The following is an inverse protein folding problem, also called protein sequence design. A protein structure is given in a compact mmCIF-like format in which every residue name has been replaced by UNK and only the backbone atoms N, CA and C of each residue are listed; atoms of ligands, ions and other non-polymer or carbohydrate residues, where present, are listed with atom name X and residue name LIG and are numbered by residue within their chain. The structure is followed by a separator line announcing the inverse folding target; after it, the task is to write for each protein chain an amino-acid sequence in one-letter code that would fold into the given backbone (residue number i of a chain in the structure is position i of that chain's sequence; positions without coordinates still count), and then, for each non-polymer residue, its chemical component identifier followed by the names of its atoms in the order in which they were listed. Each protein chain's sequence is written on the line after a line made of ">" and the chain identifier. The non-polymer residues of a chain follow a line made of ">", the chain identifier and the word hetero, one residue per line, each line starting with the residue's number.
data_IF_676539591168
#
_entry.id   IF_676539591168
#
_cell.length_a   1.000
_cell.length_b   1.000
_cell.length_c   1.000
_cell.angle_alpha   90.00
_cell.angle_beta   90.00
_cell.angle_gamma   90.00
#
_symmetry.space_group_name_H-M   'P 1'
#
loop_
_entity.id
_entity.type
_entity.pdbx_description
1 polymer ?
#
# COMPACT_ATOMS: atom_id res chain seq x y z
N UNK A 1 12.12 -44.99 -22.90
CA UNK A 1 11.06 -44.73 -21.80
C UNK A 1 11.56 -44.54 -20.32
N UNK A 2 12.65 -43.52 -20.16
CA UNK A 2 12.67 -43.08 -19.08
C UNK A 2 13.04 -41.32 -19.00
N UNK A 3 11.97 -40.75 -18.99
CA UNK A 3 12.07 -39.59 -18.95
C UNK A 3 10.60 -38.70 -18.80
N UNK A 4 9.50 -38.95 -18.52
CA UNK A 4 8.03 -38.66 -18.52
C UNK A 4 7.86 -38.11 -17.56
N UNK A 5 8.92 -38.28 -15.92
CA UNK A 5 8.30 -37.93 -14.59
C UNK A 5 9.17 -37.02 -14.26
N UNK A 6 9.93 -35.76 -14.94
CA UNK A 6 10.82 -34.94 -14.64
C UNK A 6 10.25 -33.94 -13.75
N UNK A 7 10.22 -33.79 -12.60
CA UNK A 7 9.22 -32.96 -11.70
C UNK A 7 8.36 -32.17 -12.58
N UNK A 8 7.38 -31.73 -12.64
CA UNK A 8 6.56 -31.45 -13.11
C UNK A 8 6.05 -29.80 -12.69
N UNK A 9 6.54 -29.86 -11.63
CA UNK A 9 5.94 -28.78 -10.65
C UNK A 9 7.05 -27.64 -10.83
N UNK A 10 8.34 -27.99 -10.69
CA UNK A 10 9.46 -27.28 -10.89
C UNK A 10 9.82 -26.52 -12.09
N UNK A 11 9.83 -26.92 -12.69
CA UNK A 11 9.91 -27.05 -14.67
C UNK A 11 8.94 -25.68 -15.53
N UNK A 12 7.97 -26.32 -14.95
CA UNK A 12 6.97 -25.27 -16.02
C UNK A 12 7.12 -23.69 -15.62
N UNK A 13 7.45 -22.97 -14.35
CA UNK A 13 7.65 -21.64 -13.49
C UNK A 13 9.23 -21.42 -13.24
N UNK A 14 10.03 -22.27 -13.00
CA UNK A 14 11.47 -21.49 -12.63
C UNK A 14 12.49 -22.56 -13.19
N UNK A 15 13.09 -21.93 -13.89
CA UNK A 15 14.26 -23.01 -14.56
C UNK A 15 15.62 -22.57 -14.98
N UNK A 16 16.62 -22.37 -13.96
CA UNK A 16 17.96 -22.27 -14.38
C UNK A 16 18.72 -22.88 -15.45
N UNK A 17 18.67 -22.30 -16.58
CA UNK A 17 19.92 -22.93 -17.31
C UNK A 17 21.27 -22.93 -17.59
N UNK A 18 22.05 -23.63 -18.05
CA UNK A 18 23.49 -23.82 -18.19
C UNK A 18 24.42 -22.60 -17.92
N UNK A 19 24.27 -21.13 -18.73
CA UNK A 19 24.58 -20.14 -18.52
C UNK A 19 24.42 -19.66 -17.81
N UNK A 20 23.60 -19.87 -16.70
CA UNK A 20 23.12 -19.34 -15.27
C UNK A 20 21.83 -18.34 -15.20
N UNK A 21 20.81 -18.15 -16.95
CA UNK A 21 19.91 -17.41 -16.73
C UNK A 21 18.51 -18.24 -16.54
N UNK A 22 18.27 -17.29 -15.68
CA UNK A 22 16.59 -18.12 -15.16
C UNK A 22 15.59 -17.39 -15.61
N UNK A 23 14.85 -19.12 -16.13
CA UNK A 23 13.70 -18.01 -16.74
C UNK A 23 12.29 -18.74 -15.62
N UNK A 24 11.57 -17.67 -16.28
CA UNK A 24 10.45 -17.62 -14.75
C UNK A 24 9.01 -17.13 -15.59
N UNK A 25 7.95 -18.35 -14.96
CA UNK A 25 6.58 -17.85 -15.72
C UNK A 25 5.97 -17.54 -13.98
N UNK A 26 5.29 -16.52 -13.93
CA UNK A 26 4.35 -16.08 -12.51
C UNK A 26 3.11 -16.60 -12.85
N UNK A 27 3.00 -17.93 -11.51
CA UNK A 27 2.08 -18.63 -11.54
C UNK A 27 0.53 -17.44 -11.61
N UNK A 28 0.52 -16.59 -10.87
CA UNK A 28 -0.45 -16.00 -10.97
C UNK A 28 -1.11 -15.17 -11.71
N UNK A 29 -0.07 -14.55 -12.52
CA UNK A 29 -0.14 -13.95 -13.77
C UNK A 29 0.37 -14.40 -15.16
N UNK A 30 0.62 -15.36 -14.95
CA UNK A 30 1.48 -15.85 -16.24
C UNK A 30 2.67 -15.30 -17.18
N UNK A 31 2.93 -13.99 -16.41
CA UNK A 31 4.00 -13.02 -16.72
C UNK A 31 5.41 -13.98 -16.88
N UNK A 32 6.30 -13.53 -18.33
CA UNK A 32 7.48 -14.39 -18.36
C UNK A 32 8.56 -13.49 -18.02
N UNK A 33 9.29 -13.82 -17.34
CA UNK A 33 10.45 -12.70 -17.05
C UNK A 33 11.91 -13.75 -16.89
N UNK A 34 12.77 -13.37 -17.64
CA UNK A 34 14.35 -14.02 -17.13
C UNK A 34 15.28 -12.61 -16.98
N UNK A 35 16.31 -13.21 -15.49
CA UNK A 35 17.82 -12.98 -15.06
C UNK A 35 18.40 -13.12 -15.87
N UNK A 36 19.42 -12.65 -15.92
CA UNK A 36 20.62 -12.91 -17.24
C UNK A 36 21.42 -12.69 -15.98
N UNK A 37 22.37 -13.31 -16.61
CA UNK A 37 23.51 -13.18 -15.71
C UNK A 37 24.47 -12.18 -16.52
N UNK A 38 25.22 -10.94 -15.52
CA UNK A 38 26.41 -10.09 -15.78
C UNK A 38 24.87 -8.87 -15.80
N UNK A 39 23.36 -8.97 -16.18
CA UNK A 39 22.42 -7.67 -16.02
C UNK A 39 22.64 -7.38 -14.65
N UNK A 40 24.16 -7.56 -13.77
CA UNK A 40 23.51 -6.75 -12.74
C UNK A 40 22.98 -5.19 -12.22
N UNK A 41 22.01 -5.35 -10.96
CA UNK A 41 21.61 -4.04 -10.47
C UNK A 41 22.79 -3.83 -9.80
N UNK A 42 22.64 -2.39 -9.20
CA UNK A 42 23.49 -1.65 -8.41
C UNK A 42 23.21 -2.73 -6.89
N UNK A 43 24.58 -1.91 -6.25
CA UNK A 43 24.60 -2.71 -4.69
C UNK A 43 23.42 -1.74 -4.41
N UNK A 44 22.63 -2.08 -2.96
CA UNK A 44 21.81 -1.53 -2.10
C UNK A 44 22.60 -0.47 -1.52
N UNK A 45 22.60 0.87 -1.29
CA UNK A 45 23.25 1.70 -0.67
C UNK A 45 21.98 2.50 0.02
N UNK A 46 22.30 2.87 0.87
CA UNK A 46 21.75 3.67 2.42
C UNK A 46 23.05 5.01 2.58
N UNK A 47 23.75 4.75 1.58
CA UNK A 47 24.83 6.38 1.97
C UNK A 47 24.06 7.59 1.63
N UNK A 48 24.20 8.41 1.91
CA UNK A 48 23.85 10.04 1.54
C UNK A 48 24.30 10.03 0.22
N UNK A 49 24.06 10.76 -0.61
CA UNK A 49 25.04 10.92 -2.04
C UNK A 49 25.44 11.85 -1.81
N UNK A 50 26.30 12.30 -2.58
CA UNK A 50 27.14 13.51 -2.75
C UNK A 50 26.45 14.89 -3.30
N UNK A 51 25.34 14.56 -3.54
CA UNK A 51 24.24 15.70 -4.29
C UNK A 51 23.00 16.10 -3.59
N UNK A 52 23.27 15.05 -2.57
CA UNK A 52 22.28 15.83 -1.05
C UNK A 52 22.34 16.83 -0.93
N UNK A 53 21.15 17.70 -0.85
CA UNK A 53 20.88 19.08 -0.18
C UNK A 53 20.67 18.88 1.44
N UNK A 54 21.41 19.94 2.44
CA UNK A 54 20.62 20.33 3.53
C UNK A 54 19.55 20.84 3.41
N UNK A 55 18.72 20.21 4.44
CA UNK A 55 17.31 20.34 4.44
C UNK A 55 17.46 21.53 6.01
N UNK A 56 16.54 23.23 5.37
CA UNK A 56 16.02 24.10 6.50
C UNK A 56 15.25 22.84 7.59
N UNK A 57 15.93 23.27 9.25
CA UNK A 57 14.78 22.66 9.96
C UNK A 57 13.76 23.66 10.22
N UNK A 58 12.69 22.65 10.10
CA UNK A 58 11.73 24.13 10.54
C UNK A 58 10.54 23.33 11.26
N UNK A 59 9.87 23.99 12.18
CA UNK A 59 8.73 23.62 13.60
C UNK A 59 7.49 24.18 13.85
N UNK A 60 6.18 23.68 13.30
CA UNK A 60 6.02 22.40 12.72
C UNK A 60 6.83 22.02 11.25
N UNK A 61 7.32 21.01 11.06
CA UNK A 61 7.54 20.36 9.65
C UNK A 61 6.54 21.33 8.77
N UNK A 62 7.23 21.80 7.91
CA UNK A 62 6.34 22.53 6.74
C UNK A 62 7.13 22.75 4.87
N UNK A 63 7.10 21.28 4.48
CA UNK A 63 8.14 20.65 3.69
C UNK A 63 7.67 19.90 2.57
N UNK A 64 6.19 19.62 2.36
CA UNK A 64 4.65 19.71 1.44
C UNK A 64 3.65 19.77 2.33
N UNK A 65 2.86 19.76 1.57
CA UNK A 65 1.10 19.65 1.78
C UNK A 65 0.49 18.69 2.56
N UNK A 66 1.09 18.16 3.10
CA UNK A 66 1.00 17.06 3.98
C UNK A 66 1.57 17.20 5.35
N UNK A 67 2.41 18.16 5.71
CA UNK A 67 3.76 18.23 6.81
C UNK A 67 2.13 19.49 7.53
N UNK A 68 2.91 19.32 9.06
CA UNK A 68 1.98 19.77 9.95
C UNK A 68 1.84 21.85 9.81
N UNK A 69 2.57 22.36 9.14
CA UNK A 69 2.83 23.68 9.04
C UNK A 69 1.35 23.74 8.29
N UNK A 70 0.67 23.03 7.45
CA UNK A 70 0.32 23.13 6.01
C UNK A 70 -1.14 21.92 6.07
N UNK A 71 -1.27 21.96 7.29
CA UNK A 71 -2.79 21.33 7.36
C UNK A 71 -3.68 21.30 6.29
N UNK A 72 -4.11 22.71 6.47
CA UNK A 72 -4.94 23.53 5.53
C UNK A 72 -4.49 23.60 4.01
N UNK A 73 -3.72 22.69 3.68
CA UNK A 73 -3.55 22.44 2.13
C UNK A 73 -4.08 21.64 1.78
N UNK A 74 -4.57 20.46 2.58
CA UNK A 74 -5.01 19.29 1.83
C UNK A 74 -7.06 19.73 2.46
N UNK A 75 -7.81 19.10 1.57
CA UNK A 75 -9.23 18.44 1.79
C UNK A 75 -9.34 18.59 3.50
N UNK A 76 -10.33 18.75 3.91
CA UNK A 76 -10.66 18.52 5.75
C UNK A 76 -10.97 16.86 5.65
N UNK A 77 -10.20 16.83 6.98
CA UNK A 77 -10.14 15.50 7.28
C UNK A 77 -11.02 14.73 7.56
N UNK A 78 -11.39 13.14 6.92
CA UNK A 78 -12.51 12.38 7.60
C UNK A 78 -11.77 12.02 9.25
N UNK A 79 -10.80 11.86 9.51
CA UNK A 79 -10.50 11.12 10.16
C UNK A 79 -8.98 11.29 10.43
N UNK A 80 -8.19 11.51 12.14
CA UNK A 80 -7.23 11.11 12.53
C UNK A 80 -7.02 10.34 13.68
N UNK A 81 -6.14 10.46 13.72
CA UNK A 81 -5.28 9.23 14.98
C UNK A 81 -4.86 10.08 15.99
N UNK A 82 -4.93 9.94 16.83
CA UNK A 82 -4.24 11.28 18.05
C UNK A 82 -3.77 9.74 19.12
N UNK A 83 -2.41 10.55 20.12
CA UNK A 83 -2.26 9.93 20.97
C UNK A 83 -3.02 10.32 21.90
N UNK A 84 -3.81 10.38 23.27
CA UNK A 84 -4.64 10.72 24.45
C UNK A 84 -4.27 9.60 25.45
N UNK A 85 -3.20 10.46 26.94
CA UNK A 85 -3.66 9.48 27.65
C UNK A 85 -2.41 8.20 28.13
N UNK A 86 -1.91 8.13 26.71
CA UNK A 86 -1.27 6.46 26.23
C UNK A 86 -1.56 5.67 25.56
N UNK A 87 -3.44 5.89 25.06
CA UNK A 87 -4.08 4.85 24.12
C UNK A 87 -4.63 5.94 22.81
N UNK A 88 -4.20 4.97 21.83
CA UNK A 88 -4.46 5.87 20.52
C UNK A 88 -5.67 5.98 20.15
N UNK A 89 -6.23 6.78 19.81
CA UNK A 89 -7.76 7.57 19.38
C UNK A 89 -7.96 7.66 18.11
N UNK A 90 -9.21 7.43 17.51
CA UNK A 90 -9.68 7.76 16.22
C UNK A 90 -10.70 9.18 16.56
N UNK A 91 -10.14 10.08 16.30
CA UNK A 91 -10.80 11.81 15.60
C UNK A 91 -12.03 11.81 14.25
N UNK A 92 -13.11 11.63 14.11
CA UNK A 92 -14.04 11.95 13.39
C UNK A 92 -14.35 13.31 13.47
N UNK A 93 -14.32 14.00 11.85
CA UNK A 93 -14.70 15.39 11.89
C UNK A 93 -14.28 16.45 12.69
N UNK A 94 -13.23 16.79 12.57
CA UNK A 94 -12.59 17.46 13.10
C UNK A 94 -12.80 18.88 12.60
N UNK A 95 -13.03 20.00 12.87
CA UNK A 95 -13.05 20.88 12.44
C UNK A 95 -12.08 22.05 12.48
N UNK A 96 -12.52 22.65 11.29
CA UNK A 96 -11.37 23.87 11.07
C UNK A 96 -10.51 24.09 11.88
N UNK A 97 -10.89 24.11 12.43
CA UNK A 97 -10.59 25.73 13.97
C UNK A 97 -9.98 24.39 14.95
N UNK A 98 -10.17 23.39 15.29
CA UNK A 98 -9.60 22.80 16.41
C UNK A 98 -8.72 21.95 15.61
N UNK A 99 -8.03 21.82 14.35
CA UNK A 99 -7.22 20.97 13.98
C UNK A 99 -5.93 21.06 14.30
N UNK A 100 -5.49 22.03 14.63
CA UNK A 100 -4.31 22.40 15.72
C UNK A 100 -4.46 22.09 17.31
N UNK A 101 -5.69 21.87 17.97
CA UNK A 101 -6.21 20.89 19.38
C UNK A 101 -5.06 20.15 19.34
N UNK A 102 -4.85 18.83 18.60
CA UNK A 102 -4.38 17.82 18.63
C UNK A 102 -3.16 17.41 17.91
N UNK A 103 -2.53 16.54 18.37
CA UNK A 103 -1.23 16.01 17.42
C UNK A 103 -1.56 15.19 16.61
N UNK A 104 -1.79 14.91 15.40
CA UNK A 104 -1.61 14.47 14.91
C UNK A 104 -0.78 13.02 14.40
N UNK A 105 -0.80 11.64 14.81
CA UNK A 105 0.06 10.66 14.31
C UNK A 105 -0.21 10.48 13.08
N UNK A 106 -1.44 10.24 12.49
CA UNK A 106 -2.08 9.84 11.30
C UNK A 106 -2.91 11.02 10.81
N UNK A 107 -3.33 11.05 9.42
CA UNK A 107 -4.24 11.85 9.07
C UNK A 107 -5.15 11.34 7.80
N UNK A 108 -6.50 10.86 8.05
CA UNK A 108 -7.08 10.39 6.52
C UNK A 108 -7.74 11.64 5.96
N UNK A 109 -7.34 12.09 4.81
CA UNK A 109 -7.92 12.95 4.41
C UNK A 109 -8.15 12.97 2.52
N UNK A 110 -9.42 13.21 2.29
CA UNK A 110 -9.52 13.09 0.88
C UNK A 110 -8.43 13.07 -0.42
N UNK A 111 -8.35 12.46 -1.39
CA UNK A 111 -7.50 12.59 -2.25
C UNK A 111 -8.07 13.76 -3.18
N UNK A 112 -7.68 15.11 -3.95
CA UNK A 112 -8.24 16.33 -4.05
C UNK A 112 -8.41 15.79 -5.95
N UNK A 113 -7.29 14.75 -6.67
CA UNK A 113 -7.52 13.94 -7.35
C UNK A 113 -7.79 12.98 -7.54
N UNK A 114 -9.60 12.34 -7.33
CA UNK A 114 -10.19 11.42 -7.76
C UNK A 114 -9.97 10.65 -8.62
N UNK A 115 -9.48 9.36 -8.51
CA UNK A 115 -9.53 8.48 -9.84
C UNK A 115 -11.38 7.80 -10.22
N UNK A 116 -11.64 7.66 -9.12
CA UNK A 116 -13.30 7.15 -9.15
C UNK A 116 -13.72 8.31 -7.92
N UNK A 117 -14.49 9.38 -9.08
CA UNK A 117 -14.72 10.92 -8.44
C UNK A 117 -16.12 10.68 -7.85
N UNK A 118 -16.14 11.19 -6.91
CA UNK A 118 -17.73 11.31 -6.24
C UNK A 118 -19.05 11.58 -7.28
N UNK A 119 -18.33 12.67 -8.50
CA UNK A 119 -19.75 12.31 -9.20
C UNK A 119 -20.24 11.33 -10.11
N UNK A 120 -18.83 10.20 -10.07
CA UNK A 120 -19.21 8.99 -11.14
C UNK A 120 -19.84 8.44 -9.94
N UNK A 121 -20.10 7.78 -8.60
CA UNK A 121 -21.07 7.68 -7.84
C UNK A 121 -22.45 8.12 -7.97
N UNK A 122 -22.42 9.31 -7.87
CA UNK A 122 -23.67 10.19 -8.12
C UNK A 122 -24.42 9.73 -9.52
N UNK A 123 -23.76 10.06 -10.47
CA UNK A 123 -24.68 9.93 -12.17
C UNK A 123 -24.71 8.26 -11.75
N UNK A 124 -23.71 7.42 -12.08
CA UNK A 124 -24.12 6.38 -12.06
C UNK A 124 -24.93 5.37 -11.33
N UNK A 125 -25.18 5.67 -10.05
CA UNK A 125 -25.56 4.77 -9.03
C UNK A 125 -26.83 5.47 -8.27
N UNK A 126 -27.14 6.80 -8.45
CA UNK A 126 -27.64 8.07 -7.68
C UNK A 126 -27.48 8.15 -5.77
N UNK A 127 -25.75 7.52 -5.85
CA UNK A 127 -25.22 7.75 -4.78
C UNK A 127 -25.82 9.29 -4.02
N UNK A 128 -25.91 9.32 -3.01
CA UNK A 128 -25.98 10.53 -1.58
C UNK A 128 -25.23 9.79 -0.71
N UNK A 129 -24.42 11.18 0.05
CA UNK A 129 -23.87 11.30 0.94
C UNK A 129 -25.06 10.19 2.27
N UNK A 130 -24.03 9.57 2.88
CA UNK A 130 -24.88 9.27 4.55
C UNK A 130 -24.75 10.35 5.32
N UNK A 131 -25.73 9.69 6.83
CA UNK A 131 -26.00 10.89 7.01
C UNK A 131 -25.10 11.54 8.27
N UNK A 132 -24.31 10.95 8.51
CA UNK A 132 -22.85 11.62 9.12
C UNK A 132 -22.08 12.09 8.21
N UNK A 133 -21.68 11.71 6.97
CA UNK A 133 -20.64 12.76 6.31
C UNK A 133 -21.83 13.73 5.73
N UNK A 134 -23.15 13.78 6.05
CA UNK A 134 -24.00 15.07 5.68
C UNK A 134 -23.70 15.64 6.92
N UNK A 135 -24.03 15.43 8.12
CA UNK A 135 -23.77 16.36 9.32
C UNK A 135 -22.21 16.51 9.22
N UNK A 136 -21.49 15.67 8.88
CA UNK A 136 -19.90 16.58 8.71
C UNK A 136 -19.58 17.27 8.05
N UNK A 137 -19.82 17.36 7.11
CA UNK A 137 -19.95 18.82 5.62
C UNK A 137 -21.17 19.86 6.56
N UNK A 138 -22.11 19.98 7.18
CA UNK A 138 -22.50 20.62 7.65
C UNK A 138 -21.97 21.81 8.64
N UNK A 139 -21.57 20.69 9.72
CA UNK A 139 -20.64 21.12 10.87
C UNK A 139 -19.30 21.62 10.35
N UNK A 140 -18.82 21.53 9.62
CA UNK A 140 -17.29 21.88 8.98
C UNK A 140 -17.88 23.50 8.02
N UNK A 141 -19.16 23.55 7.61
CA UNK A 141 -19.32 24.53 6.51
C UNK A 141 -20.11 25.37 7.97
N UNK A 142 -20.33 25.14 9.15
CA UNK A 142 -20.86 26.39 9.51
C UNK A 142 -20.52 27.45 10.48
N UNK A 143 -19.18 27.27 9.98
CA UNK A 143 -18.08 28.64 10.04
C UNK A 143 -17.61 28.87 8.95
N UNK A 144 -16.95 30.77 9.13
CA UNK A 144 -16.80 31.37 8.22
C UNK A 144 -15.15 30.87 7.69
N UNK A 145 -14.36 30.09 8.51
CA UNK A 145 -12.70 29.71 8.67
C UNK A 145 -13.41 28.53 8.30
N UNK A 146 -14.26 27.39 8.28
CA UNK A 146 -13.98 25.97 7.48
C UNK A 146 -15.28 26.47 5.92
N UNK A 147 -16.33 27.18 5.65
CA UNK A 147 -15.85 27.63 4.52
C UNK A 147 -15.01 27.90 3.34
N UNK A 148 -14.12 29.18 4.17
CA UNK A 148 -13.03 29.88 3.47
C UNK A 148 -12.33 28.43 2.92
N UNK A 149 -11.63 27.43 4.11
CA UNK A 149 -10.59 26.71 3.60
C UNK A 149 -11.39 25.25 2.52
N UNK A 150 -12.73 25.23 2.66
CA UNK A 150 -13.09 24.56 1.32
C UNK A 150 -12.96 25.17 0.24
N UNK A 151 -13.49 26.37 0.35
CA UNK A 151 -13.28 27.28 -1.18
C UNK A 151 -11.85 26.50 -1.46
N UNK A 152 -10.95 27.69 -1.15
CA UNK A 152 -9.21 27.41 -0.76
C UNK A 152 -8.72 26.15 -1.67
N UNK A 153 -9.46 25.34 -0.73
CA UNK A 153 -9.01 23.55 -1.59
C UNK A 153 -10.01 23.49 -2.92
N UNK A 154 -11.15 23.73 -3.01
CA UNK A 154 -11.83 24.27 -4.63
C UNK A 154 -10.88 24.67 -5.50
N UNK A 155 -10.96 25.67 -5.37
CA UNK A 155 -10.16 26.41 -6.13
C UNK A 155 -8.72 26.22 -6.79
N UNK A 156 -8.10 25.60 -5.64
CA UNK A 156 -6.65 24.88 -5.72
C UNK A 156 -6.48 23.75 -7.12
N UNK A 157 -7.77 23.05 -6.67
CA UNK A 157 -8.06 21.87 -7.54
C UNK A 157 -8.34 22.09 -9.16
N UNK A 158 -9.44 23.24 -8.98
CA UNK A 158 -9.80 24.08 -10.36
C UNK A 158 -8.41 24.67 -10.92
N UNK A 159 -7.35 25.08 -10.17
CA UNK A 159 -6.24 25.89 -10.74
C UNK A 159 -5.49 24.62 -11.44
N UNK A 160 -5.10 23.60 -10.48
CA UNK A 160 -4.81 22.50 -10.94
C UNK A 160 -4.96 21.63 -12.09
N UNK A 161 -5.97 21.68 -12.46
CA UNK A 161 -7.11 20.96 -13.40
C UNK A 161 -6.79 22.02 -14.70
N UNK A 162 -6.25 22.96 -14.43
CA UNK A 162 -5.99 23.99 -15.97
C UNK A 162 -6.92 25.34 -15.63
N UNK A 163 -8.16 25.44 -14.77
CA UNK A 163 -8.85 26.41 -15.08
C UNK A 163 -7.73 27.65 -14.78
N UNK A 164 -8.55 29.04 -15.45
CA UNK A 164 -7.96 30.27 -15.32
C UNK A 164 -8.46 30.83 -13.86
N UNK A 165 -7.97 32.22 -13.52
CA UNK A 165 -8.03 32.64 -12.42
C UNK A 165 -9.38 33.78 -12.44
N UNK A 166 -9.32 34.14 -13.35
CA UNK A 166 -11.09 34.41 -13.77
C UNK A 166 -12.28 33.80 -14.10
N UNK A 167 -12.25 32.68 -14.01
CA UNK A 167 -13.21 31.51 -14.35
C UNK A 167 -13.23 30.78 -13.03
N UNK A 168 -12.42 31.08 -11.73
CA UNK A 168 -12.57 30.42 -10.89
C UNK A 168 -13.36 31.46 -9.94
N UNK A 169 -13.33 32.92 -10.08
CA UNK A 169 -13.66 33.82 -9.20
C UNK A 169 -14.84 34.19 -9.66
N UNK A 170 -15.38 33.84 -10.95
CA UNK A 170 -16.63 34.12 -11.39
C UNK A 170 -17.59 32.99 -10.79
N UNK A 171 -17.24 31.29 -10.53
CA UNK A 171 -18.01 30.75 -10.20
C UNK A 171 -18.65 30.79 -8.95
N UNK A 172 -20.15 30.45 -8.85
CA UNK A 172 -20.92 31.03 -8.01
C UNK A 172 -20.25 30.33 -6.71
N UNK A 173 -20.84 30.45 -5.69
CA UNK A 173 -20.25 29.81 -4.39
C UNK A 173 -20.78 28.73 -3.91
N UNK A 174 -22.14 28.39 -4.73
CA UNK A 174 -23.07 27.35 -4.11
C UNK A 174 -22.74 26.40 -5.11
N UNK A 175 -22.06 26.45 -6.45
CA UNK A 175 -21.32 25.55 -7.10
C UNK A 175 -19.96 24.86 -6.62
N UNK A 176 -19.19 26.17 -5.85
CA UNK A 176 -17.58 25.61 -5.39
C UNK A 176 -18.31 24.62 -3.98
N UNK A 177 -19.39 25.08 -3.26
CA UNK A 177 -19.81 24.10 -1.83
C UNK A 177 -20.74 23.15 -2.48
N UNK A 178 -20.96 22.68 -3.89
CA UNK A 178 -21.28 21.47 -4.32
C UNK A 178 -20.02 20.78 -4.86
N UNK A 179 -19.40 21.15 -5.22
CA UNK A 179 -18.15 20.58 -5.89
C UNK A 179 -17.09 19.80 -4.40
N UNK A 180 -17.52 20.45 -3.77
CA UNK A 180 -16.56 20.00 -1.81
C UNK A 180 -16.98 18.87 -1.56
N UNK A 181 -18.37 18.45 -2.02
CA UNK A 181 -19.17 17.15 -1.70
C UNK A 181 -18.13 16.14 -1.94
N UNK A 182 -17.07 16.29 -3.30
CA UNK A 182 -16.09 15.15 -3.12
C UNK A 182 -15.11 14.83 -2.03
N UNK A 183 -15.39 15.99 -0.88
CA UNK A 183 -14.22 15.71 -0.24
C UNK A 183 -14.73 15.57 1.31
N UNK A 184 -16.58 15.22 0.89
CA UNK A 184 -16.96 14.42 2.55
C UNK A 184 -17.09 13.14 2.25
N UNK A 185 -18.28 12.95 0.89
CA UNK A 185 -18.63 11.72 0.10
C UNK A 185 -17.78 10.91 -0.83
N UNK A 186 -16.43 11.66 -1.40
CA UNK A 186 -15.84 10.64 -2.00
C UNK A 186 -15.07 9.38 -1.33
N UNK A 187 -14.56 8.48 -2.40
CA UNK A 187 -14.06 7.13 -1.98
C UNK A 187 -12.79 7.19 -2.33
N UNK A 188 -11.42 8.13 -3.01
CA UNK A 188 -10.69 7.95 -2.92
C UNK A 188 -9.81 9.16 -1.94
N UNK A 189 -9.10 8.51 -1.20
CA UNK A 189 -8.64 8.97 0.02
C UNK A 189 -7.07 8.42 0.46
N UNK A 190 -6.36 9.29 1.61
CA UNK A 190 -5.14 8.92 1.60
C UNK A 190 -4.75 8.88 3.27
N UNK A 191 -4.55 8.08 3.61
CA UNK A 191 -3.62 7.66 5.03
C UNK A 191 -1.96 8.70 5.23
N UNK A 192 -1.55 9.71 5.76
CA UNK A 192 -0.75 10.38 5.61
C UNK A 192 -0.39 10.35 7.21
N UNK A 193 1.00 10.10 7.68
CA UNK A 193 1.86 9.61 8.56
C UNK A 193 2.41 11.25 8.81
N UNK A 194 2.29 11.41 10.28
CA UNK A 194 2.82 13.07 10.94
C UNK A 194 4.36 13.45 9.78
N UNK A 195 5.50 12.24 9.93
CA UNK A 195 6.63 12.72 9.85
C UNK A 195 6.76 13.05 8.03
N UNK A 196 7.37 13.84 7.19
CA UNK A 196 8.02 13.73 6.43
C UNK A 196 9.64 13.36 6.24
N UNK A 197 10.07 14.05 7.52
CA UNK A 197 11.61 13.34 7.30
C UNK A 197 11.71 12.50 8.65
N UNK A 198 12.73 11.38 8.04
CA UNK A 198 13.41 10.61 9.50
C UNK A 198 13.49 11.55 10.99
N UNK A 199 13.39 11.49 11.71
CA UNK A 199 14.19 11.62 12.82
C UNK A 199 15.77 12.15 12.57
N UNK A 200 16.33 13.61 13.20
CA UNK A 200 17.36 14.27 13.06
C UNK A 200 17.90 14.14 11.56
N UNK A 201 16.94 14.04 10.58
CA UNK A 201 17.50 14.27 9.26
C UNK A 201 18.16 15.41 8.87
N UNK A 202 19.42 15.89 8.08
CA UNK A 202 20.12 16.46 7.85
C UNK A 202 19.72 17.02 6.27
N UNK A 203 19.59 16.08 5.75
CA UNK A 203 19.59 16.19 3.97
C UNK A 203 18.31 15.57 3.28
N UNK A 204 17.73 16.05 2.48
CA UNK A 204 16.86 15.59 1.79
C UNK A 204 16.26 14.70 1.26
N UNK A 205 17.21 13.84 1.65
CA UNK A 205 16.77 12.21 0.96
C UNK A 205 16.65 11.58 1.52
N UNK A 206 17.11 12.17 3.12
CA UNK A 206 16.41 11.13 4.22
C UNK A 206 15.05 11.14 4.83
N UNK A 207 14.24 11.13 3.92
CA UNK A 207 12.71 11.03 4.29
C UNK A 207 12.05 9.64 5.21
N UNK A 208 10.83 10.07 5.50
CA UNK A 208 10.48 8.65 6.45
C UNK A 208 9.67 7.86 5.53
N UNK A 209 10.51 6.54 5.08
CA UNK A 209 9.68 5.91 4.53
C UNK A 209 8.92 4.56 5.53
N UNK A 210 7.44 3.52 4.94
CA UNK A 210 7.11 2.79 5.48
C UNK A 210 8.43 2.16 6.72
N UNK A 211 9.63 1.89 6.42
CA UNK A 211 10.28 1.50 7.21
C UNK A 211 10.83 2.30 8.06
N UNK A 212 11.09 3.42 7.92
CA UNK A 212 11.48 4.32 9.47
C UNK A 212 10.49 4.48 10.49
N UNK A 213 8.65 3.96 10.48
CA UNK A 213 8.31 4.22 11.46
C UNK A 213 8.84 2.91 12.64
N UNK A 214 8.73 3.08 13.67
CA UNK A 214 8.56 2.02 14.56
C UNK A 214 7.51 0.77 14.15
N UNK A 215 7.85 -0.26 14.33
CA UNK A 215 7.08 -1.41 14.59
C UNK A 215 5.34 -1.12 15.05
N UNK A 216 5.76 -0.33 16.41
CA UNK A 216 4.28 -0.10 17.04
C UNK A 216 3.69 1.06 16.12
N UNK A 217 4.30 2.59 15.61
CA UNK A 217 3.29 2.82 14.18
C UNK A 217 2.99 2.60 13.10
N UNK A 218 3.76 1.56 12.90
CA UNK A 218 3.51 0.64 11.55
C UNK A 218 2.21 0.15 11.83
N UNK A 219 2.36 -0.75 12.74
CA UNK A 219 0.97 -1.37 13.33
C UNK A 219 -0.14 -0.20 12.97
N UNK A 220 -0.34 0.86 13.95
CA UNK A 220 -0.89 1.58 13.89
C UNK A 220 -1.54 2.17 12.88
N UNK A 221 -0.68 2.76 11.63
CA UNK A 221 -0.78 2.86 10.25
C UNK A 221 -1.77 1.85 9.53
N UNK A 222 -1.20 0.22 10.18
CA UNK A 222 -2.04 -0.66 9.02
C UNK A 222 -3.62 -0.41 9.50
N UNK A 223 -3.51 -0.77 11.03
CA UNK A 223 -4.91 -0.24 12.11
C UNK A 223 -5.56 1.03 11.28
N UNK A 224 -5.14 1.93 10.80
CA UNK A 224 -5.99 3.04 10.39
C UNK A 224 -6.56 3.05 9.31
N UNK A 225 -5.50 2.52 8.35
CA UNK A 225 -5.81 2.15 6.89
C UNK A 225 -7.30 0.95 6.90
N UNK A 226 -6.89 0.18 7.79
CA UNK A 226 -8.30 -0.76 8.28
C UNK A 226 -9.65 -0.58 8.40
N UNK A 227 -9.40 0.59 8.94
CA UNK A 227 -10.36 1.57 9.60
C UNK A 227 -10.93 2.25 8.77
N UNK A 228 -10.30 2.72 7.64
CA UNK A 228 -10.55 3.49 6.52
C UNK A 228 -11.39 2.73 5.10
N UNK A 229 -11.05 1.45 5.22
CA UNK A 229 -11.59 0.48 4.38
C UNK A 229 -13.10 0.29 4.51
N UNK A 230 -13.01 0.16 6.09
CA UNK A 230 -14.04 -0.41 6.73
C UNK A 230 -15.30 0.90 6.18
N UNK A 231 -15.13 2.23 7.12
CA UNK A 231 -15.78 3.12 6.52
C UNK A 231 -16.12 3.69 5.11
N UNK A 232 -15.30 3.35 3.96
CA UNK A 232 -15.70 3.71 2.78
C UNK A 232 -16.51 2.38 2.47
N UNK A 233 -16.54 1.48 2.95
CA UNK A 233 -17.28 0.59 2.24
C UNK A 233 -18.68 0.62 2.66
N UNK A 234 -18.85 0.66 4.17
CA UNK A 234 -20.17 1.62 4.76
C UNK A 234 -20.74 2.99 4.47
N UNK A 235 -19.80 3.73 3.67
CA UNK A 235 -20.83 4.66 3.18
C UNK A 235 -21.62 4.64 2.10
N UNK A 236 -21.09 3.48 0.74
CA UNK A 236 -21.47 3.70 -0.24
C UNK A 236 -21.46 1.95 -0.92
N UNK A 237 -22.70 1.93 -0.75
CA UNK A 237 -23.60 0.47 -0.59
C UNK A 237 -22.84 -0.28 -2.01
N UNK A 238 -22.40 0.69 -3.47
CA UNK A 238 -21.71 0.27 -4.42
C UNK A 238 -20.72 0.10 -4.70
N UNK A 239 -19.67 -0.25 -3.74
CA UNK A 239 -18.10 -0.65 -3.26
C UNK A 239 -18.62 -1.78 -3.60
N UNK A 240 -17.39 -2.47 -3.95
CA UNK A 240 -17.17 -3.75 -4.70
C UNK A 240 -15.44 -4.17 -4.27
N UNK A 241 -14.79 -3.50 -4.49
CA UNK A 241 -13.78 -3.28 -3.66
C UNK A 241 -12.73 -1.93 -3.51
N UNK A 242 -12.06 -1.45 -1.99
CA UNK A 242 -11.43 -0.81 -2.01
C UNK A 242 -9.72 -0.96 -2.42
N UNK A 243 -9.18 -0.54 -3.73
CA UNK A 243 -7.74 -0.79 -3.72
C UNK A 243 -6.98 -0.02 -2.92
N UNK A 244 -6.27 -0.75 -2.25
CA UNK A 244 -4.83 -0.14 -0.93
C UNK A 244 -3.54 -0.40 -1.71
N UNK A 245 -2.69 1.09 -1.99
CA UNK A 245 -1.52 0.82 -2.58
C UNK A 245 -0.68 2.33 -1.86
N UNK A 246 0.67 1.88 -2.40
CA UNK A 246 1.19 3.00 -1.56
C UNK A 246 2.92 3.28 -2.65
N UNK A 247 2.72 4.18 -3.48
CA UNK A 247 3.94 5.02 -4.34
C UNK A 247 4.69 5.62 -3.53
N UNK A 248 5.95 4.59 -3.28
CA UNK A 248 6.95 5.19 -2.61
C UNK A 248 8.24 6.12 -3.99
N UNK A 249 8.83 7.26 -3.69
CA UNK A 249 9.43 7.67 -4.66
C UNK A 249 8.84 7.91 -6.20
N UNK A 250 9.38 9.37 -6.61
CA UNK A 250 9.31 9.63 -8.17
C UNK A 250 9.11 8.43 -8.95
N UNK A 251 10.13 8.04 -8.96
CA UNK A 251 9.90 6.56 -10.03
C UNK A 251 9.35 5.53 -9.69
N UNK A 252 9.16 5.27 -9.22
CA UNK A 252 7.59 4.36 -8.54
C UNK A 252 6.12 5.03 -8.63
N UNK A 253 5.68 6.75 -9.24
CA UNK A 253 4.74 7.14 -9.69
C UNK A 253 4.34 7.96 -8.42
N UNK A 254 4.99 8.35 -7.49
CA UNK A 254 4.68 9.30 -6.17
C UNK A 254 5.03 10.64 -6.68
N UNK A 255 3.67 11.86 -6.63
CA UNK A 255 3.99 12.82 -6.40
C UNK A 255 4.31 13.38 -5.28
N UNK A 256 4.10 13.22 -4.13
CA UNK A 256 5.03 14.05 -3.12
C UNK A 256 5.51 12.49 -2.49
N UNK A 257 6.75 13.50 -2.08
CA UNK A 257 7.93 12.69 -1.00
C UNK A 257 7.33 11.83 0.00
N UNK A 258 6.47 12.94 0.44
CA UNK A 258 5.80 12.48 1.94
C UNK A 258 5.12 11.16 1.71
N UNK A 259 5.53 10.18 2.83
CA UNK A 259 4.80 9.08 2.90
C UNK A 259 3.56 9.50 2.92
N UNK A 260 2.70 8.44 1.75
CA UNK A 260 1.24 8.12 2.22
C UNK A 260 0.62 6.83 1.10
N UNK A 261 -0.78 6.61 1.91
CA UNK A 261 -1.25 5.55 1.54
C UNK A 261 -2.34 5.53 0.74
N UNK A 262 -2.89 5.67 -0.12
CA UNK A 262 -4.16 5.61 -1.27
C UNK A 262 -5.15 4.46 -1.04
N UNK A 263 -6.65 4.77 -0.66
CA UNK A 263 -7.22 3.94 -0.85
C UNK A 263 -8.32 4.39 -1.43
N UNK A 264 -9.17 3.42 -2.99
CA UNK A 264 -9.48 4.06 -3.68
C UNK A 264 -10.84 3.13 -3.73
N UNK A 265 -11.91 3.52 -3.38
CA UNK A 265 -13.43 2.63 -3.57
C UNK A 265 -13.84 2.76 -5.47
N UNK A 266 -14.08 1.21 -5.86
CA UNK A 266 -13.90 1.33 -6.81
C UNK A 266 -15.08 -0.37 -7.04
N UNK A 267 -16.44 -0.17 -8.11
CA UNK A 267 -17.35 -0.79 -8.34
C UNK A 267 -17.17 -1.80 -9.42
N UNK A 268 -15.92 -2.44 -9.61
CA UNK A 268 -15.16 -3.79 -10.12
C UNK A 268 -14.04 -3.94 -9.41
N UNK A 269 -13.71 -5.06 -9.75
CA UNK A 269 -12.88 -5.93 -9.29
C UNK A 269 -11.17 -5.67 -9.78
N UNK A 270 -11.30 -5.63 -11.01
CA UNK A 270 -9.85 -5.40 -11.98
C UNK A 270 -9.88 -6.85 -12.29
N UNK A 271 -8.79 -6.67 -12.93
CA UNK A 271 -8.80 -8.53 -14.18
C UNK A 271 -7.48 -9.36 -13.21
N UNK A 272 -6.75 -8.57 -12.41
CA UNK A 272 -5.63 -9.03 -11.31
C UNK A 272 -6.62 -10.40 -10.67
N UNK A 273 -7.34 -9.52 -10.24
CA UNK A 273 -8.61 -10.29 -8.89
C UNK A 273 -9.23 -11.32 -9.67
N UNK A 274 -9.99 -10.64 -10.97
CA UNK A 274 -11.02 -11.51 -11.44
C UNK A 274 -9.71 -13.52 -12.25
N UNK A 275 -8.88 -12.82 -12.55
CA UNK A 275 -8.03 -14.01 -13.07
C UNK A 275 -7.66 -15.06 -11.70
N UNK A 276 -7.43 -14.09 -10.56
CA UNK A 276 -7.07 -14.85 -9.65
C UNK A 276 -8.04 -16.14 -9.10
N UNK A 277 -9.18 -15.21 -8.92
CA UNK A 277 -10.57 -16.01 -8.30
C UNK A 277 -10.55 -17.30 -9.54
N UNK A 278 -10.09 -16.65 -10.57
CA UNK A 278 -10.84 -18.67 -11.67
C UNK A 278 -9.53 -19.19 -11.18
N UNK A 279 -8.36 -19.02 -11.17
CA UNK A 279 -7.40 -20.18 -10.75
C UNK A 279 -7.95 -20.86 -9.22
N UNK A 280 -8.33 -19.94 -8.50
CA UNK A 280 -8.93 -20.12 -7.27
C UNK A 280 -10.09 -21.25 -7.35
N UNK A 281 -10.96 -20.79 -8.45
CA UNK A 281 -11.89 -22.22 -8.52
C UNK A 281 -11.49 -23.24 -8.97
N UNK A 282 -10.54 -23.35 -9.86
CA UNK A 282 -9.56 -24.67 -10.45
C UNK A 282 -9.36 -25.70 -9.41
N UNK A 283 -8.12 -24.62 -8.36
CA UNK A 283 -7.10 -25.17 -7.33
C UNK A 283 -7.29 -24.16 -5.88
N UNK A 284 -8.47 -24.58 -4.85
CA UNK A 284 -8.75 -23.69 -4.12
C UNK A 284 -7.24 -23.64 -3.33
N UNK A 285 -6.29 -24.54 -3.52
CA UNK A 285 -5.17 -24.53 -2.47
C UNK A 285 -4.12 -23.74 -3.35
N UNK A 286 -4.21 -22.99 -4.71
CA UNK A 286 -3.43 -22.38 -5.12
C UNK A 286 -2.51 -21.51 -4.78
N UNK A 287 -2.52 -20.81 -3.52
CA UNK A 287 -1.63 -19.94 -3.07
C UNK A 287 -0.56 -20.79 -2.47
N UNK A 288 -1.45 -22.03 -1.45
CA UNK A 288 -0.13 -22.11 -0.78
C UNK A 288 0.84 -23.38 -1.66
N UNK A 289 0.21 -23.68 -2.92
CA UNK A 289 0.69 -24.66 -4.30
C UNK A 289 1.88 -23.87 -4.67
N UNK A 290 1.41 -23.00 -5.57
CA UNK A 290 2.39 -21.82 -6.31
C UNK A 290 2.73 -20.51 -5.71
N UNK A 291 2.68 -20.36 -4.53
CA UNK A 291 2.88 -19.42 -3.86
C UNK A 291 4.16 -20.06 -2.56
N UNK A 292 3.75 -19.75 -1.10
CA UNK A 292 4.58 -20.46 0.29
C UNK A 292 5.04 -21.62 0.05
N UNK A 293 4.68 -23.08 -0.67
CA UNK A 293 5.60 -23.67 -0.47
C UNK A 293 5.92 -24.11 -1.82
N UNK A 294 5.97 -23.41 -2.92
CA UNK A 294 6.74 -23.08 -3.99
C UNK A 294 8.31 -22.64 -3.35
N UNK A 295 7.77 -21.35 -2.55
CA UNK A 295 8.90 -20.65 -2.25
C UNK A 295 9.39 -21.38 -1.28
N UNK A 296 8.85 -21.82 -0.84
CA UNK A 296 9.80 -23.34 0.76
C UNK A 296 10.70 -24.13 0.28
N UNK A 297 10.15 -25.09 -0.92
CA UNK A 297 10.87 -25.58 -1.59
C UNK A 297 12.14 -24.89 -2.30
N UNK A 298 12.19 -23.96 -2.98
CA UNK A 298 13.17 -23.27 -3.84
C UNK A 298 13.60 -22.22 -2.64
N UNK A 299 13.87 -21.90 -1.30
CA UNK A 299 14.67 -21.49 -0.68
C UNK A 299 14.37 -20.01 -0.20
N UNK A 300 12.89 -19.29 -1.00
CA UNK A 300 12.63 -17.74 -1.32
C UNK A 300 12.38 -17.37 0.11
N UNK A 301 11.69 -17.98 0.68
CA UNK A 301 10.82 -17.38 1.72
C UNK A 301 12.07 -17.48 2.83
N UNK A 302 12.33 -15.84 3.49
CA UNK A 302 13.20 -15.25 4.20
C UNK A 302 12.61 -14.51 5.95
N UNK A 303 11.93 -14.37 5.88
CA UNK A 303 10.60 -14.31 7.03
C UNK A 303 9.30 -15.10 7.03
N UNK A 304 9.37 -15.11 8.73
CA UNK A 304 8.33 -16.07 8.50
C UNK A 304 7.46 -15.69 10.18
N UNK A 305 6.77 -15.26 10.72
CA UNK A 305 5.90 -15.55 11.75
C UNK A 305 4.56 -16.06 11.98
N UNK A 306 3.71 -16.08 13.03
CA UNK A 306 2.94 -16.72 13.57
C UNK A 306 1.48 -16.56 12.63
N UNK A 307 1.42 -15.27 12.02
CA UNK A 307 0.14 -14.47 11.18
C UNK A 307 0.84 -14.46 9.83
N UNK A 308 2.33 -14.11 9.05
CA UNK A 308 2.50 -13.84 7.93
C UNK A 308 3.48 -14.52 7.46
N UNK A 309 3.92 -14.58 6.35
CA UNK A 309 4.91 -15.51 5.34
C UNK A 309 5.42 -14.57 4.70
N UNK A 310 6.84 -14.39 4.44
CA UNK A 310 7.43 -13.35 3.52
C UNK A 310 8.40 -14.37 2.91
N UNK A 311 8.14 -13.84 1.22
CA UNK A 311 9.12 -14.91 0.20
C UNK A 311 9.56 -13.47 -0.83
N UNK A 312 10.55 -13.87 -1.44
CA UNK A 312 10.22 -14.05 -3.27
C UNK A 312 9.39 -14.29 -4.15
N UNK A 313 8.68 -13.39 -4.25
CA UNK A 313 7.79 -13.67 -5.55
C UNK A 313 8.54 -13.70 -6.91
N UNK A 314 8.47 -15.13 -8.08
CA UNK A 314 9.10 -15.63 -8.65
C UNK A 314 7.99 -14.65 -10.28
N UNK A 315 8.58 -14.54 -11.39
CA UNK A 315 8.11 -14.24 -12.63
C UNK A 315 7.50 -12.76 -12.87
N UNK A 316 7.67 -11.83 -11.73
CA UNK A 316 7.57 -10.88 -11.22
C UNK A 316 8.19 -10.04 -12.29
N UNK A 317 7.84 -8.98 -13.06
CA UNK A 317 8.34 -7.53 -14.17
C UNK A 317 9.30 -7.16 -13.25
N UNK A 318 9.05 -6.88 -11.68
CA UNK A 318 10.38 -6.35 -11.39
C UNK A 318 10.71 -7.22 -9.84
N UNK A 319 11.74 -7.05 -9.35
CA UNK A 319 12.00 -7.98 -7.83
C UNK A 319 10.84 -7.29 -7.35
N UNK A 320 9.87 -8.46 -6.72
CA UNK A 320 8.74 -8.51 -5.49
C UNK A 320 9.23 -9.41 -4.82
N UNK A 321 9.10 -8.69 -3.31
CA UNK A 321 8.67 -9.21 -1.97
C UNK A 321 7.20 -9.81 -2.00
N UNK A 322 6.47 -10.65 -1.70
CA UNK A 322 5.07 -11.19 -0.98
C UNK A 322 5.23 -10.94 0.21
N UNK A 323 4.22 -10.71 1.15
CA UNK A 323 4.17 -10.92 2.06
C UNK A 323 2.26 -11.29 1.88
N UNK A 324 2.12 -12.81 2.51
CA UNK A 324 0.88 -13.62 2.69
C UNK A 324 0.53 -13.77 3.92
N UNK A 325 -0.80 -12.95 4.55
CA UNK A 325 -1.69 -13.62 6.05
C UNK A 325 -1.40 -15.46 6.10
N UNK A 326 -1.11 -15.63 6.98
CA UNK A 326 -1.53 -16.94 7.58
C UNK A 326 -2.64 -17.43 8.31
N UNK A 327 -3.73 -16.05 8.00
CA UNK A 327 -5.19 -16.39 8.58
C UNK A 327 -6.06 -17.17 8.06
N UNK A 328 -7.42 -17.73 8.66
CA UNK A 328 -8.29 -18.10 7.81
C UNK A 328 -8.87 -16.38 7.32
N UNK A 329 -9.19 -15.42 7.45
CA UNK A 329 -9.77 -14.58 6.77
C UNK A 329 -9.03 -13.85 6.44
N UNK A 330 -9.78 -13.93 4.82
CA UNK A 330 -9.10 -13.48 3.81
C UNK A 330 -9.40 -11.84 3.48
N UNK A 331 -9.84 -10.91 4.34
CA UNK A 331 -10.42 -9.81 3.88
C UNK A 331 -9.46 -8.87 5.18
N UNK A 332 -8.32 -8.01 4.82
CA UNK A 332 -8.12 -7.33 6.18
C UNK A 332 -9.16 -6.93 7.15
N UNK A 333 -10.46 -6.27 6.97
CA UNK A 333 -10.58 -5.92 8.30
C UNK A 333 -11.54 -7.09 9.18
N UNK A 334 -11.65 -8.32 8.47
CA UNK A 334 -11.88 -9.63 9.11
C UNK A 334 -10.45 -10.04 10.44
N UNK A 335 -9.40 -9.39 9.98
CA UNK A 335 -8.64 -10.13 10.60
C UNK A 335 -8.30 -9.81 12.00
N UNK A 336 -8.33 -10.54 13.27
CA UNK A 336 -7.75 -10.37 14.65
C UNK A 336 -6.66 -9.23 14.40
N UNK A 337 -6.74 -8.53 15.77
CA UNK A 337 -5.53 -7.45 16.20
C UNK A 337 -4.24 -8.09 15.68
N UNK A 338 -4.20 -9.08 16.18
CA UNK A 338 -2.46 -9.83 16.77
C UNK A 338 -2.28 -10.80 15.00
N UNK A 339 -3.15 -10.90 14.07
CA UNK A 339 -3.08 -11.22 12.89
C UNK A 339 -2.55 -9.75 11.85
N UNK A 340 -3.14 -8.79 12.42
CA UNK A 340 -2.64 -7.57 11.66
C UNK A 340 -1.63 -7.02 11.70
N UNK A 341 -1.09 -7.39 13.51
CA UNK A 341 0.34 -6.84 13.89
C UNK A 341 1.27 -7.67 12.89
N UNK A 342 0.78 -9.15 12.98
CA UNK A 342 1.96 -10.00 12.24
C UNK A 342 1.98 -9.67 10.54
N UNK A 343 0.83 -9.65 10.23
CA UNK A 343 1.38 -8.48 9.13
C UNK A 343 2.17 -7.58 8.53
N UNK A 344 1.81 -6.68 9.72
CA UNK A 344 2.11 -4.94 9.76
C UNK A 344 4.33 -5.59 9.91
N UNK A 345 4.12 -6.19 11.06
CA UNK A 345 5.77 -6.70 10.99
C UNK A 345 6.65 -7.13 10.44
N UNK A 346 6.06 -7.76 9.13
CA UNK A 346 6.88 -8.27 8.30
C UNK A 346 6.88 -7.61 6.84
N UNK A 347 5.76 -6.81 6.75
CA UNK A 347 5.78 -5.36 6.13
C UNK A 347 6.54 -4.25 6.29
N UNK A 348 6.58 -4.08 7.67
CA UNK A 348 7.85 -3.08 7.99
C UNK A 348 9.29 -3.40 8.07
N UNK A 349 9.19 -4.78 8.25
CA UNK A 349 10.39 -4.91 8.45
C UNK A 349 11.16 -5.15 6.99
N UNK A 350 10.28 -5.57 5.86
CA UNK A 350 10.41 -5.69 4.36
C UNK A 350 11.09 -3.96 4.09
N UNK A 351 10.30 -3.32 4.33
CA UNK A 351 10.35 -1.65 3.92
C UNK A 351 11.82 -1.48 4.34
N UNK A 352 11.92 -1.63 5.72
CA UNK A 352 13.02 -0.97 6.78
C UNK A 352 14.38 -1.64 6.09
N UNK A 353 14.24 -3.20 5.73
CA UNK A 353 15.59 -4.11 5.00
C UNK A 353 16.25 -3.56 3.45
N UNK A 354 14.97 -2.71 3.11
CA UNK A 354 15.29 -2.29 1.75
C UNK A 354 15.62 -0.94 2.07
N UNK A 355 15.59 -0.05 2.88
CA UNK A 355 15.81 1.27 3.07
C UNK A 355 15.01 2.43 2.31
N UNK A 356 14.97 3.46 2.74
CA UNK A 356 14.14 4.84 2.13
C UNK A 356 14.73 4.53 0.95
N UNK A 357 15.67 4.81 0.05
CA UNK A 357 16.05 4.95 -0.79
C UNK A 357 15.97 4.30 -2.36
N UNK A 358 15.05 3.17 -2.32
CA UNK A 358 14.67 2.16 -3.11
C UNK A 358 13.05 2.63 -3.68
N UNK A 359 12.79 2.72 -4.31
CA UNK A 359 11.40 3.14 -4.97
C UNK A 359 10.52 2.45 -5.24
N UNK A 360 9.50 2.47 -4.72
CA UNK A 360 8.45 0.78 -4.69
C UNK A 360 7.30 1.14 -4.67
N UNK A 361 6.65 -0.05 -4.98
CA UNK A 361 4.73 0.58 -4.55
C UNK A 361 5.03 -0.96 -4.29
N UNK A 362 4.24 -0.54 -3.07
CA UNK A 362 3.14 -1.59 -2.32
C UNK A 362 1.42 -1.74 -2.24
N UNK A 363 1.29 -2.74 -2.60
CA UNK A 363 -0.13 -3.17 -3.12
C UNK A 363 -0.11 -4.26 -2.52
N UNK A 364 -1.96 -3.86 -2.22
CA UNK A 364 -2.77 -5.08 -0.85
C UNK A 364 -3.40 -5.80 -2.06
N UNK A 365 -3.89 -7.17 -2.03
CA UNK A 365 -4.60 -8.46 -2.72
C UNK A 365 -5.62 -8.95 -1.51
N UNK A 366 -6.89 -8.81 -1.33
CA UNK A 366 -7.27 -10.00 -0.70
C UNK A 366 -8.92 -9.92 -1.33
N UNK A 367 -9.50 -10.88 -0.47
CA UNK A 367 -10.88 -10.93 -1.32
C UNK A 367 -11.83 -9.90 -1.43
N UNK A 368 -12.58 -9.87 -2.70
CA UNK A 368 -13.57 -8.79 -2.72
C UNK A 368 -14.38 -9.07 -1.68
N UNK A 369 -15.89 -8.05 -1.08
CA UNK A 369 -16.55 -8.20 -0.67
C UNK A 369 -17.44 -8.90 -0.84
N UNK A 370 -18.03 -8.77 -2.41
CA UNK A 370 -19.08 -9.53 -2.49
C UNK A 370 -18.53 -11.38 -3.36
N UNK A 371 -17.17 -11.25 -3.60
CA UNK A 371 -16.97 -12.68 -4.03
C UNK A 371 -16.95 -13.92 -3.18
N UNK A 372 -17.04 -14.80 -3.46
CA UNK A 372 -17.70 -16.15 -2.94
C UNK A 372 -16.18 -17.08 -2.47
N UNK A 373 -15.33 -16.67 -3.14
CA UNK A 373 -13.78 -17.44 -3.58
C UNK A 373 -12.86 -16.83 -2.49
N UNK A 374 -12.42 -17.56 -1.66
CA UNK A 374 -11.37 -16.82 -1.05
C UNK A 374 -9.65 -16.13 -1.45
N UNK A 375 -9.65 -15.49 -1.35
CA UNK A 375 -8.06 -14.91 -1.83
C UNK A 375 -7.64 -14.48 -0.86
N UNK A 376 -6.34 -14.99 0.03
CA UNK A 376 -5.85 -14.39 0.97
C UNK A 376 -5.34 -13.31 1.10
N UNK A 377 -5.22 -12.64 2.34
CA UNK A 377 -4.66 -11.48 2.38
C UNK A 377 -3.27 -11.26 2.14
N UNK A 378 -3.06 -10.23 1.39
CA UNK A 378 -1.43 -10.62 0.98
C UNK A 378 -0.70 -9.13 0.30
N UNK A 379 0.38 -8.46 0.31
CA UNK A 379 0.76 -7.68 -0.15
C UNK A 379 2.30 -8.09 -0.76
N UNK A 380 2.18 -7.08 -2.03
CA UNK A 380 3.07 -7.21 -2.73
C UNK A 380 4.13 -5.48 -3.08
N UNK A 381 5.38 -6.11 -2.27
CA UNK A 381 6.67 -4.88 -2.51
C UNK A 381 6.95 -4.75 -3.82
N UNK A 382 6.95 -4.27 -4.85
CA UNK A 382 7.40 -4.02 -6.00
C UNK A 382 8.29 -2.96 -6.02
N UNK A 383 9.95 -3.36 -6.53
CA UNK A 383 11.21 -1.87 -6.40
C UNK A 383 11.12 -1.95 -8.40
N UNK A 384 10.81 -0.37 -8.01
CA UNK A 384 10.64 0.00 -9.31
C UNK A 384 12.24 0.79 -9.64
N UNK A 385 13.12 -0.64 -9.69
CA UNK A 385 14.80 0.34 -10.08
C UNK A 385 15.26 -0.14 -11.43
N UNK A 386 14.47 -0.08 -12.47
CA UNK A 386 14.71 -0.43 -13.84
C UNK A 386 13.21 0.02 -14.77
N UNK A 387 13.32 1.00 -15.83
CA UNK A 387 12.15 1.16 -16.55
C UNK A 387 12.98 -0.07 -18.05
N UNK A 388 11.16 -0.48 -18.39
CA UNK A 388 11.13 -1.08 -19.34
C UNK A 388 12.34 -0.67 -20.79
N UNK A 389 13.53 -1.50 -21.49
CA UNK A 389 13.26 -1.36 -22.80
C UNK A 389 12.44 -1.41 -24.05
N UNK A 390 12.95 -1.75 -25.16
CA UNK A 390 12.43 -1.94 -26.31
C UNK A 390 11.80 -3.49 -26.45
N UNK A 391 13.10 -4.30 -26.45
CA UNK A 391 13.41 -5.81 -26.08
C UNK A 391 11.71 -6.55 -25.63
N UNK A 392 11.10 -6.08 -23.89
CA UNK A 392 10.06 -6.32 -23.23
C UNK A 392 8.46 -6.26 -24.02
N UNK A 393 8.84 -4.87 -24.99
CA UNK A 393 7.25 -4.49 -25.03
C UNK A 393 7.10 -5.54 -26.45
N UNK A 394 7.74 -5.81 -27.31
CA UNK A 394 7.78 -6.84 -28.45
C UNK A 394 7.54 -8.07 -28.31
N UNK A 395 8.04 -8.43 -27.20
CA UNK A 395 8.27 -9.93 -26.74
C UNK A 395 7.05 -10.91 -25.50
N UNK A 396 7.03 -9.47 -24.77
CA UNK A 396 6.20 -9.87 -23.26
C UNK A 396 7.02 -10.67 -22.35
N UNK A 397 8.29 -10.63 -22.83
CA UNK A 397 9.09 -11.45 -22.10
C UNK A 397 9.99 -10.16 -21.12
N UNK A 398 9.84 -10.47 -19.96
CA UNK A 398 10.52 -8.89 -19.15
C UNK A 398 12.06 -9.64 -18.94
N UNK A 399 12.80 -8.71 -18.05
CA UNK A 399 14.08 -8.84 -17.93
C UNK A 399 13.99 -8.52 -16.09
N UNK A 400 14.28 -8.78 -15.46
CA UNK A 400 14.73 -8.85 -14.36
C UNK A 400 16.29 -8.65 -13.70
N UNK A 401 16.76 -8.03 -13.33
CA UNK A 401 18.40 -7.70 -12.65
C UNK A 401 18.83 -8.55 -11.77
N UNK A 402 17.96 -8.60 -10.84
CA UNK A 402 17.86 -9.67 -9.37
C UNK A 402 17.34 -10.68 -9.84
N UNK A 403 17.84 -12.23 -9.79
CA UNK A 403 17.75 -13.01 -9.50
C UNK A 403 16.34 -13.00 -8.10
N UNK A 404 15.50 -14.39 -8.36
CA UNK A 404 15.13 -14.21 -6.98
C UNK A 404 15.98 -14.55 -5.30
N UNK A 405 16.85 -15.51 -5.61
CA UNK A 405 17.87 -15.64 -5.12
C UNK A 405 18.69 -14.28 -4.42
N UNK A 406 18.91 -13.81 -5.74
CA UNK A 406 20.20 -12.04 -5.52
C UNK A 406 19.04 -11.47 -4.36
N UNK A 407 17.76 -11.10 -4.97
CA UNK A 407 16.70 -10.46 -4.11
C UNK A 407 16.84 -10.52 -2.61
N UNK A 408 16.18 -11.87 -2.14
CA UNK A 408 16.63 -12.82 -0.68
C UNK A 408 17.96 -12.84 0.10
N UNK A 409 18.65 -13.02 -0.59
CA UNK A 409 20.83 -12.36 -0.23
C UNK A 409 20.72 -11.36 -0.10
N UNK A 410 20.24 -10.08 -0.75
CA UNK A 410 20.04 -8.18 -0.65
C UNK A 410 19.38 -8.63 1.10
N UNK A 411 18.35 -8.96 1.05
CA UNK A 411 17.03 -8.64 2.83
C UNK A 411 17.75 -9.24 3.65
N UNK A 412 17.85 -10.68 3.62
CA UNK A 412 18.37 -11.36 4.94
C UNK A 412 19.60 -11.02 5.49
N UNK A 413 20.26 -10.45 5.16
CA UNK A 413 21.44 -9.80 6.30
C UNK A 413 21.36 -8.38 6.85
N UNK A 414 20.36 -7.49 6.07
CA UNK A 414 19.82 -6.58 6.75
C UNK A 414 18.49 -7.13 7.86
N UNK A 415 17.76 -7.35 7.51
CA UNK A 415 17.16 -8.20 8.43
C UNK A 415 17.73 -8.57 9.88
N UNK A 416 18.67 -8.82 9.34
CA UNK A 416 19.11 -10.19 10.88
C UNK A 416 20.15 -8.92 11.27
N UNK A 417 20.86 -8.17 10.74
CA UNK A 417 21.15 -6.56 11.17
C UNK A 417 19.96 -5.67 12.57
N UNK A 418 19.07 -5.57 11.44
CA UNK A 418 17.71 -4.87 12.28
C UNK A 418 17.45 -5.49 13.27
N UNK A 419 17.33 -6.49 13.26
CA UNK A 419 16.77 -7.44 14.41
C UNK A 419 17.69 -7.48 15.92
N UNK A 420 18.82 -7.33 15.78
CA UNK A 420 20.28 -7.24 16.48
C UNK A 420 20.05 -5.68 16.71
N UNK A 421 19.48 -4.45 16.28
CA UNK A 421 19.22 -3.41 16.42
C UNK A 421 18.43 -3.01 17.29
N UNK A 422 17.45 -3.76 17.13
CA UNK A 422 15.66 -4.04 18.27
C UNK A 422 14.92 -2.91 16.80
N UNK A 423 15.62 -2.65 15.98
CA UNK A 423 14.56 -1.94 14.97
C UNK A 423 13.26 -2.33 14.11
N UNK A 424 13.15 -3.58 14.31
CA UNK A 424 12.44 -4.41 13.49
C UNK A 424 11.66 -5.36 15.03
N UNK A 425 10.49 -6.11 14.82
CA UNK A 425 10.35 -7.37 15.44
C UNK A 425 10.88 -8.59 15.82
N UNK A 426 10.60 -9.76 16.37
CA UNK A 426 11.56 -10.60 16.75
C UNK A 426 10.45 -11.76 16.01
N UNK A 427 11.10 -12.45 14.63
CA UNK A 427 10.22 -13.36 14.09
C UNK A 427 11.60 -14.43 13.08
N UNK A 428 11.08 -15.35 13.45
CA UNK A 428 12.70 -16.46 12.31
C UNK A 428 12.83 -15.54 10.99
N UNK A 429 13.82 -15.52 10.77
CA UNK A 429 14.90 -15.20 9.37
C UNK A 429 16.04 -16.12 9.07
N UNK A 430 15.36 -16.30 7.48
CA UNK A 430 15.76 -17.67 6.45
C UNK A 430 15.87 -18.90 6.71
N UNK A 431 17.12 -19.56 7.91
CA UNK A 431 17.05 -20.56 7.42
C UNK A 431 16.78 -20.85 9.10
N UNK A 432 16.10 -20.07 10.15
CA UNK A 432 15.13 -20.04 11.15
C UNK A 432 13.66 -20.03 10.85
N UNK A 433 13.25 -19.68 9.68
CA UNK A 433 11.67 -20.28 9.04
C UNK A 433 11.30 -21.23 9.39
N UNK A 434 10.05 -21.67 9.60
CA UNK A 434 9.78 -23.30 9.91
C UNK A 434 9.24 -23.79 8.68
N UNK A 435 8.96 -22.60 7.70
CA UNK A 435 8.16 -23.56 6.23
C UNK A 435 7.47 -24.35 6.32
N UNK A 436 6.38 -24.25 7.19
CA UNK A 436 5.36 -25.39 7.22
C UNK A 436 4.74 -25.57 6.17
N UNK A 437 4.40 -26.33 5.05
CA UNK A 437 3.58 -26.75 3.71
C UNK A 437 1.86 -25.96 4.46
N UNK A 438 1.61 -25.82 3.44
CA UNK A 438 -0.10 -24.67 3.43
C UNK A 438 0.29 -24.03 4.89
N UNK A 439 1.16 -23.25 4.84
CA UNK A 439 0.61 -22.04 6.21
C UNK A 439 -0.14 -21.54 5.80
N UNK A 440 -0.98 -21.14 4.97
CA UNK A 440 -1.84 -20.36 4.57
C UNK A 440 -3.40 -20.73 4.29
N UNK A 441 -4.19 -20.15 5.54
CA UNK A 441 -5.18 -21.47 5.85
C UNK A 441 -6.62 -20.22 5.47
N UNK A 442 -6.62 -19.70 4.54
CA UNK A 442 -7.54 -18.72 3.77
C UNK A 442 -8.58 -19.84 3.31
N UNK A 443 -8.34 -21.21 3.00
CA UNK A 443 -9.06 -22.38 2.82
C UNK A 443 -10.58 -22.57 3.71
N UNK A 444 -10.29 -22.44 5.12
CA UNK A 444 -11.17 -22.57 6.70
C UNK A 444 -12.21 -21.49 6.23
N UNK A 445 -11.69 -20.31 5.76
CA UNK A 445 -12.25 -19.25 6.33
C UNK A 445 -13.77 -18.65 6.10
N UNK A 446 -14.03 -17.91 7.17
CA UNK A 446 -15.48 -17.74 7.58
C UNK A 446 -15.91 -16.32 6.40
N UNK A 447 -16.89 -16.08 5.53
CA UNK A 447 -17.27 -15.41 5.20
C UNK A 447 -18.02 -14.31 5.18
N UNK A 448 -18.38 -13.98 6.55
CA UNK A 448 -19.45 -13.23 7.05
C UNK A 448 -18.85 -11.83 7.13
N UNK A 449 -18.39 -10.63 6.82
CA UNK A 449 -18.42 -9.53 7.21
C UNK A 449 -19.54 -8.71 6.84
N UNK A 450 -19.93 -8.15 8.11
CA UNK A 450 -21.56 -7.18 7.90
C UNK A 450 -20.20 -5.57 7.98
N UNK A 451 -20.88 -4.70 7.35
CA UNK A 451 -20.54 -3.03 7.38
C UNK A 451 -20.38 -2.95 8.96
N UNK A 452 -22.13 -3.49 9.16
CA UNK A 452 -22.42 -2.92 10.73
C UNK A 452 -22.07 -3.74 11.62
N UNK A 453 -20.87 -4.34 11.76
CA UNK A 453 -20.77 -5.59 12.88
C UNK A 453 -19.13 -5.40 12.89
#
# INVERSE_FOLDING_TARGET
>A
MRDKYRHQFAHAHYHKMPDGTIKQTNPFTGTAVWSVPGRGSKPITNAIPDSAKKIEIMDPEGYCNFCTAYYLSTPPEKARMVEKDGEHIILKGVRMEDLHHTDAEFRRVPNLFEIVTYDYWVKNYGYEMTKENLEHKTDYLSSANGIQHVIEIVDLKLKASGFGDRSIHELPLEDKLGMSNAFFGGGHELIVPKRHYKPNAQYDVELCSSGELTPEEHCRYFMFTIEAMKDIVKNNRYVRYVSVFQNWLSNAGASFDHLHKQLVAIDEWGVAIELELTRYRANPNYYNEMGANFASYHNLVFAENDHAIAYVEIGRRYPTIAIYSKSEHAMPQAHASEEVRGMSDLVHACHAAMGSGIPCNEEWYYSPIDATENIPWHILIRWRTSNPAGFEGGTRIYVNPVSPEGLRDKIVPRLFELKNQGKIENFPIAFECPCIPNSLRYIVGSKSWSPDR
#
